data_IF_822714719040
#
_entry.id   IF_822714719040
#
_cell.length_a   1.000
_cell.length_b   1.000
_cell.length_c   1.000
_cell.angle_alpha   90.00
_cell.angle_beta   90.00
_cell.angle_gamma   90.00
#
_symmetry.space_group_name_H-M   'P 1'
#
loop_
_entity.id
_entity.type
_entity.pdbx_description
1 polymer ?
#
# COMPACT_ATOMS: atom_id res chain seq x y z
N UNK A 1 -16.45 -7.63 13.10
CA UNK A 1 -15.36 -6.97 13.29
C UNK A 1 -14.05 -8.31 12.64
N UNK A 2 -13.94 -7.51 10.60
CA UNK A 2 -13.21 -8.70 10.23
C UNK A 2 -11.73 -8.55 10.48
N UNK A 3 -11.47 -9.68 10.59
CA UNK A 3 -9.96 -9.94 10.68
C UNK A 3 -8.83 -10.35 9.21
N UNK A 4 -8.30 -9.69 9.13
CA UNK A 4 -7.27 -10.26 7.77
C UNK A 4 -5.94 -11.31 8.65
N UNK A 5 -5.84 -12.26 7.94
CA UNK A 5 -5.28 -13.39 8.41
C UNK A 5 -3.97 -13.54 7.58
N UNK A 6 -3.00 -13.32 7.92
CA UNK A 6 -1.52 -13.19 7.33
C UNK A 6 -0.72 -14.13 8.09
N UNK A 7 -0.17 -15.04 7.42
CA UNK A 7 0.93 -16.45 7.49
C UNK A 7 -0.08 -16.88 9.22
N UNK A 8 -1.09 -17.15 9.38
CA UNK A 8 -1.68 -17.80 10.54
C UNK A 8 -1.74 -16.54 11.72
N UNK A 9 -1.78 -15.46 11.56
CA UNK A 9 -1.67 -14.44 12.16
C UNK A 9 -2.62 -13.65 12.08
N UNK A 10 -3.92 -13.21 12.95
CA UNK A 10 -4.77 -12.57 12.54
C UNK A 10 -4.70 -11.12 13.05
N UNK A 11 -4.82 -10.07 11.97
CA UNK A 11 -5.25 -8.43 12.08
C UNK A 11 -6.37 -7.88 11.68
N UNK A 12 -6.90 -6.89 12.71
CA UNK A 12 -8.32 -6.57 12.50
C UNK A 12 -8.06 -5.75 10.92
N UNK A 13 -9.30 -5.74 10.43
CA UNK A 13 -8.85 -5.02 9.32
C UNK A 13 -8.55 -3.34 9.43
N UNK A 14 -9.27 -2.99 10.44
CA UNK A 14 -9.96 -1.52 10.70
C UNK A 14 -8.33 -0.68 11.15
N UNK A 15 -7.26 -1.79 11.56
CA UNK A 15 -5.90 -1.06 11.70
C UNK A 15 -5.32 -1.04 10.85
N UNK A 16 -5.23 -1.75 9.60
CA UNK A 16 -4.06 -2.01 8.50
C UNK A 16 -4.77 -0.93 7.26
N UNK A 17 -4.01 -0.19 7.66
CA UNK A 17 -3.64 0.66 6.66
C UNK A 17 -3.09 0.42 5.26
N UNK A 18 -2.23 0.02 4.88
CA UNK A 18 -1.46 -0.21 4.13
C UNK A 18 -0.89 -1.52 4.19
N UNK A 19 0.07 -2.37 2.85
CA UNK A 19 0.61 -3.45 2.78
C UNK A 19 1.29 -3.43 1.25
N UNK A 20 2.74 -4.13 1.45
CA UNK A 20 3.52 -4.27 0.06
C UNK A 20 4.19 -5.70 0.36
N UNK A 21 4.26 -6.15 -0.75
CA UNK A 21 5.21 -7.68 -1.33
C UNK A 21 6.74 -7.19 -1.69
N UNK A 22 7.14 -7.32 -0.93
CA UNK A 22 9.19 -7.19 -2.26
C UNK A 22 9.57 -8.95 -1.89
N UNK A 23 9.80 -9.00 -3.04
CA UNK A 23 10.53 -10.49 -3.57
C UNK A 23 12.12 -10.37 -3.69
N UNK A 24 12.65 -11.62 -4.15
CA UNK A 24 13.35 -11.83 -4.21
C UNK A 24 14.25 -12.99 -3.12
N UNK A 25 15.66 -12.76 -2.17
CA UNK A 25 15.79 -13.78 -1.64
C UNK A 25 15.43 -14.24 -0.50
N UNK A 26 14.31 -13.27 0.04
CA UNK A 26 14.01 -13.17 1.70
C UNK A 26 12.98 -12.66 1.55
N UNK A 27 11.95 -13.18 0.96
CA UNK A 27 10.74 -12.83 0.51
C UNK A 27 9.89 -12.10 1.90
N UNK A 28 9.45 -10.98 2.09
CA UNK A 28 8.56 -10.76 2.92
C UNK A 28 7.05 -9.65 2.70
N UNK A 29 6.13 -9.78 3.12
CA UNK A 29 5.66 -8.78 3.12
C UNK A 29 5.48 -7.48 4.38
N UNK A 30 5.21 -6.41 3.98
CA UNK A 30 5.44 -4.89 4.65
C UNK A 30 3.72 -4.83 4.87
N UNK A 31 3.60 -5.04 6.55
CA UNK A 31 2.41 -4.41 6.70
C UNK A 31 2.04 -2.65 7.46
N UNK A 32 1.50 -2.12 7.03
CA UNK A 32 1.24 -1.10 7.85
C UNK A 32 0.25 -0.80 9.07
N UNK A 33 0.14 -0.77 10.01
CA UNK A 33 -0.77 -0.90 10.84
C UNK A 33 -0.87 0.19 11.78
N UNK A 34 -1.95 0.93 12.29
CA UNK A 34 -2.06 2.30 12.45
C UNK A 34 -0.52 3.34 11.77
N UNK A 35 0.29 3.33 12.88
CA UNK A 35 1.45 4.18 12.46
C UNK A 35 2.71 3.55 12.60
N UNK A 36 2.88 2.32 12.44
CA UNK A 36 3.80 0.97 12.60
C UNK A 36 4.43 0.09 11.38
N UNK A 37 5.30 -0.69 10.95
CA UNK A 37 5.36 -0.93 9.91
C UNK A 37 5.88 -2.67 10.93
N UNK A 38 5.07 -3.59 10.43
CA UNK A 38 5.21 -5.01 10.87
C UNK A 38 5.92 -5.78 9.89
N UNK A 39 6.74 -6.60 9.60
CA UNK A 39 7.59 -7.17 8.50
C UNK A 39 7.46 -9.08 8.90
N UNK A 40 6.76 -9.61 7.73
CA UNK A 40 6.32 -11.22 8.20
C UNK A 40 7.26 -11.68 6.72
N UNK A 41 8.32 -12.49 7.04
CA UNK A 41 9.02 -13.33 6.01
C UNK A 41 8.56 -14.33 5.44
N UNK A 42 8.56 -14.73 4.31
CA UNK A 42 7.56 -16.06 3.57
C UNK A 42 9.10 -16.87 3.33
N UNK A 43 8.71 -18.68 3.43
CA UNK A 43 9.84 -19.04 3.03
C UNK A 43 10.51 -19.11 1.43
N UNK A 44 9.84 -18.88 0.71
CA UNK A 44 9.89 -18.65 -0.80
C UNK A 44 8.97 -17.53 -1.50
N UNK A 45 9.06 -17.61 -2.76
CA UNK A 45 8.63 -16.26 -2.96
C UNK A 45 6.59 -16.68 -3.78
N UNK A 46 7.09 -17.91 -3.94
CA UNK A 46 5.59 -19.11 -4.21
C UNK A 46 4.45 -18.89 -2.79
N UNK A 47 4.94 -18.58 -1.68
CA UNK A 47 4.41 -18.64 -0.47
C UNK A 47 3.64 -17.00 -0.54
N UNK A 48 4.52 -16.29 -0.80
CA UNK A 48 4.16 -14.31 -0.65
C UNK A 48 2.93 -14.46 -1.57
N UNK A 49 3.36 -14.85 -2.98
CA UNK A 49 1.99 -15.04 -3.60
C UNK A 49 0.95 -15.52 -3.60
N UNK A 50 0.73 -16.67 -3.18
CA UNK A 50 -0.23 -17.42 -2.34
C UNK A 50 -0.87 -16.24 -1.46
N UNK A 51 -0.04 -15.55 -0.62
CA UNK A 51 -0.55 -14.73 0.64
C UNK A 51 -1.24 -13.35 -0.08
N UNK A 52 -0.49 -12.77 -0.78
CA UNK A 52 -1.08 -11.82 -1.66
C UNK A 52 -2.38 -11.93 -2.33
N UNK A 53 -2.05 -12.80 -3.37
CA UNK A 53 -3.23 -13.31 -4.02
C UNK A 53 -4.67 -13.61 -2.94
N UNK A 54 -4.20 -13.74 -1.72
CA UNK A 54 -5.89 -14.28 -0.39
C UNK A 54 -6.02 -12.96 -0.52
N UNK A 55 -5.11 -11.89 0.21
CA UNK A 55 -5.40 -10.76 0.85
C UNK A 55 -5.94 -9.72 -0.67
N UNK A 56 -5.78 -9.86 -1.84
CA UNK A 56 -6.57 -9.14 -3.12
C UNK A 56 -7.54 -9.50 -3.63
N UNK A 57 -7.60 -10.89 -3.56
CA UNK A 57 -9.44 -11.46 -3.53
C UNK A 57 -10.04 -11.74 -2.28
N UNK A 58 -9.76 -11.36 -1.06
CA UNK A 58 -10.66 -11.19 0.10
C UNK A 58 -10.96 -9.72 0.72
N UNK A 59 -10.02 -8.81 0.44
CA UNK A 59 -10.24 -7.56 1.15
C UNK A 59 -10.01 -6.33 -0.14
N UNK A 60 -11.26 -6.22 -1.11
CA UNK A 60 -10.99 -5.29 -2.41
C UNK A 60 -11.09 -3.84 -2.28
N UNK A 61 -11.26 -3.47 -0.67
CA UNK A 61 -11.19 -2.19 -0.48
C UNK A 61 -9.61 -1.73 -0.71
N UNK A 62 -8.68 -2.20 -0.69
CA UNK A 62 -7.40 -2.38 -0.84
C UNK A 62 -7.33 -2.05 -2.07
N UNK A 63 -6.59 -0.65 -2.80
CA UNK A 63 -6.05 -0.15 -3.98
C UNK A 63 -4.71 -0.46 -4.04
N UNK A 64 -4.33 -0.94 -5.46
CA UNK A 64 -2.51 -0.96 -5.51
C UNK A 64 -2.48 0.47 -6.25
N UNK A 65 -1.25 0.76 -5.25
CA UNK A 65 -0.59 2.07 -6.06
C UNK A 65 0.98 1.74 -5.73
N UNK A 66 1.76 1.47 -7.24
CA UNK A 66 3.09 1.01 -6.77
C UNK A 66 3.06 -0.78 -6.39
N UNK A 67 3.98 -0.86 -5.64
CA UNK A 67 4.01 -1.52 -5.13
C UNK A 67 3.39 -1.85 -3.34
N UNK A 68 2.14 -1.01 -3.36
CA UNK A 68 1.56 -0.69 -2.31
C UNK A 68 0.01 -1.27 -2.43
N UNK A 69 -0.29 -1.61 -1.20
CA UNK A 69 -1.98 -1.56 -1.29
C UNK A 69 -2.47 -0.90 -0.38
N UNK A 70 -3.24 0.25 -0.25
CA UNK A 70 -3.24 0.90 0.00
C UNK A 70 -4.91 0.95 0.64
N UNK A 71 -5.78 0.43 2.07
CA UNK A 71 -6.90 0.86 2.42
C UNK A 71 -7.76 2.08 2.46
N UNK A 72 -8.58 2.04 1.07
CA UNK A 72 -9.33 2.94 0.67
C UNK A 72 -9.64 3.35 2.28
N UNK A 73 -10.19 3.02 3.15
CA UNK A 73 -11.26 3.57 4.01
C UNK A 73 -10.29 4.29 5.18
N UNK A 74 -8.77 3.64 5.18
CA UNK A 74 -7.66 4.76 5.46
C UNK A 74 -7.08 6.36 5.15
N UNK A 75 -7.74 6.42 4.01
CA UNK A 75 -7.38 7.46 3.40
C UNK A 75 -7.86 8.78 3.43
N UNK A 76 -7.17 9.17 4.75
CA UNK A 76 -8.03 10.83 4.54
C UNK A 76 -8.40 11.56 3.53
N UNK A 77 -6.56 11.78 3.01
CA UNK A 77 -6.46 12.54 1.59
C UNK A 77 -5.12 11.87 0.87
N UNK A 78 -5.24 12.44 -0.34
CA UNK A 78 -4.00 12.57 -0.70
C UNK A 78 -3.48 13.53 -2.41
N UNK A 79 -2.28 13.39 -2.59
CA UNK A 79 -1.89 14.23 -2.93
C UNK A 79 -0.71 13.97 -3.96
N UNK A 80 -1.07 14.30 -5.15
CA UNK A 80 0.30 14.16 -6.36
C UNK A 80 1.50 15.18 -5.72
N UNK A 81 2.70 14.75 -5.91
CA UNK A 81 3.87 16.07 -5.37
C UNK A 81 4.57 16.30 -6.22
N UNK A 82 4.72 15.48 -7.49
CA UNK A 82 5.34 15.78 -8.99
C UNK A 82 6.51 14.83 -8.43
N UNK A 83 8.30 15.97 -9.52
CA UNK A 83 9.16 15.31 -8.88
C UNK A 83 9.65 15.81 -7.96
N UNK A 84 10.28 14.89 -7.56
CA UNK A 84 10.83 15.08 -6.32
C UNK A 84 12.19 16.20 -6.52
N UNK A 85 12.16 16.99 -5.26
CA UNK A 85 13.82 18.29 -5.34
C UNK A 85 15.11 17.54 -6.02
N UNK A 86 15.36 16.34 -5.40
CA UNK A 86 16.75 15.66 -6.00
C UNK A 86 16.85 15.19 -6.82
N UNK A 87 15.77 14.92 -7.50
CA UNK A 87 15.01 14.23 -9.07
C UNK A 87 14.90 12.79 -9.10
N UNK A 88 14.84 12.47 -7.68
CA UNK A 88 15.26 10.72 -7.75
C UNK A 88 13.99 10.07 -7.95
N UNK A 89 12.93 10.56 -8.47
CA UNK A 89 11.74 10.26 -9.02
C UNK A 89 10.11 10.70 -8.71
N UNK A 90 9.58 10.55 -8.80
CA UNK A 90 8.53 11.35 -8.59
C UNK A 90 7.15 10.83 -7.22
N UNK A 91 6.50 11.20 -6.80
CA UNK A 91 5.94 11.45 -5.10
C UNK A 91 4.65 11.65 -4.92
N UNK A 92 3.79 10.41 -4.46
CA UNK A 92 2.27 10.73 -4.28
C UNK A 92 2.63 10.50 -2.87
N UNK A 93 1.70 11.33 -2.19
CA UNK A 93 1.64 11.38 -0.52
C UNK A 93 0.25 10.95 -0.34
N UNK A 94 0.08 9.85 0.76
CA UNK A 94 -0.91 10.35 1.23
C UNK A 94 -1.60 10.12 2.85
N UNK A 95 -2.28 11.25 2.85
CA UNK A 95 -2.50 10.51 4.38
C UNK A 95 -3.26 10.18 4.92
N UNK A 96 -2.75 9.28 5.96
CA UNK A 96 -3.90 8.13 6.63
C UNK A 96 -4.52 8.70 8.33
N UNK A 97 -5.49 7.63 8.24
CA UNK A 97 -6.63 8.38 9.71
C UNK A 97 -5.86 8.33 10.72
N UNK A 98 -4.73 6.75 10.24
CA UNK A 98 -4.17 6.69 12.14
C UNK A 98 -2.41 7.04 12.04
N UNK A 99 -2.13 7.65 13.47
CA UNK A 99 -0.80 7.82 13.60
C UNK A 99 -0.73 9.34 13.69
N UNK A 100 0.38 10.19 14.17
CA UNK A 100 1.06 10.79 14.65
C UNK A 100 1.73 11.77 13.22
N UNK A 101 2.18 11.02 12.50
CA UNK A 101 3.01 10.61 11.32
C UNK A 101 2.31 10.18 10.27
N UNK A 102 0.91 10.15 10.06
CA UNK A 102 -0.05 9.27 9.34
C UNK A 102 0.07 9.50 7.63
N UNK A 103 1.14 10.13 7.09
CA UNK A 103 1.53 10.17 6.16
C UNK A 103 2.52 8.88 5.59
N UNK A 104 2.03 8.76 4.30
CA UNK A 104 2.77 7.65 3.51
C UNK A 104 3.16 8.32 2.39
N UNK A 105 4.39 8.28 1.98
CA UNK A 105 5.01 8.64 0.54
C UNK A 105 5.37 7.46 -0.47
N UNK A 106 4.65 7.63 -1.58
CA UNK A 106 5.27 6.28 -2.25
C UNK A 106 6.20 7.09 -3.71
N UNK A 107 7.20 6.70 -3.82
CA UNK A 107 7.97 7.05 -4.92
C UNK A 107 8.02 5.92 -6.30
N UNK A 108 8.24 6.43 -7.20
CA UNK A 108 8.02 6.35 -8.86
C UNK A 108 9.55 6.67 -9.26
N UNK A 109 9.96 5.74 -10.08
CA UNK A 109 11.42 6.01 -11.06
C UNK A 109 11.03 6.77 -11.84
N UNK A 110 10.15 6.49 -12.56
CA UNK A 110 9.46 6.86 -13.94
C UNK A 110 7.97 7.36 -14.02
N UNK A 111 8.12 8.61 -14.79
CA UNK A 111 7.09 9.64 -14.87
C UNK A 111 6.08 8.95 -15.57
N UNK A 112 6.09 7.84 -16.55
CA UNK A 112 5.04 6.81 -16.81
C UNK A 112 4.14 6.17 -15.91
N UNK A 113 4.90 5.64 -14.88
CA UNK A 113 4.30 4.84 -13.95
C UNK A 113 3.93 5.77 -12.69
N UNK A 114 3.85 7.06 -12.59
CA UNK A 114 3.36 7.78 -11.43
C UNK A 114 2.23 8.60 -12.46
N UNK A 115 2.14 8.85 -13.42
CA UNK A 115 0.84 9.23 -14.04
C UNK A 115 0.00 7.86 -14.34
N UNK A 116 0.00 7.03 -14.39
CA UNK A 116 -0.65 5.62 -14.50
C UNK A 116 -1.03 5.31 -12.99
N UNK A 117 -0.25 5.85 -11.91
CA UNK A 117 -0.80 5.76 -10.89
C UNK A 117 -1.97 5.98 -10.19
N UNK A 118 -1.61 7.86 -10.68
CA UNK A 118 -2.67 8.97 -10.73
C UNK A 118 -3.91 8.94 -11.59
N UNK A 119 -3.89 8.29 -12.55
CA UNK A 119 -5.23 7.97 -13.31
C UNK A 119 -6.08 6.85 -12.65
N UNK A 120 -5.34 5.87 -11.69
CA UNK A 120 -6.02 4.81 -11.23
C UNK A 120 -6.41 5.48 -10.06
N UNK A 121 -5.63 6.16 -9.78
CA UNK A 121 -6.20 7.14 -8.15
C UNK A 121 -7.53 7.99 -8.25
N UNK A 122 -7.61 8.94 -9.40
CA UNK A 122 -8.33 9.57 -9.89
C UNK A 122 -9.92 9.00 -9.97
N UNK A 123 -10.00 7.87 -10.85
CA UNK A 123 -10.64 6.45 -10.99
C UNK A 123 -11.14 5.73 -9.56
N UNK A 124 -10.23 5.30 -8.52
CA UNK A 124 -10.33 4.71 -7.69
C UNK A 124 -11.29 5.33 -6.68
N UNK A 125 -10.81 7.21 -6.70
CA UNK A 125 -11.40 7.50 -5.62
C UNK A 125 -12.50 8.54 -5.83
N UNK A 126 -12.65 8.49 -6.95
CA UNK A 126 -14.22 9.19 -7.80
C UNK A 126 -13.68 10.46 -7.73
N UNK A 127 -12.97 10.95 -8.16
CA UNK A 127 -12.28 12.40 -8.32
C UNK A 127 -12.91 13.00 -9.62
N UNK A 128 -13.28 14.37 -9.13
CA UNK A 128 -14.06 14.88 -10.45
C UNK A 128 -12.87 16.06 -10.16
N UNK A 129 -12.91 16.37 -11.46
CA UNK A 129 -11.53 17.19 -12.10
C UNK A 129 -12.31 18.15 -12.93
#
# INVERSE_FOLDING_TARGET
MKWMIIKGVRYPISVVSAFAAYYGDNPFLKIRIRNKYHIIYFDNMDYLNIQIRYLINNYPDFVQIGNWYISKKQVMSWAPKGQAVDGSGWVISFYLFFGLENSTQIKFDKEEEYQRALDCLNEKFNVIL
#
